data_IF_913123328417
#
_entry.id   IF_913123328417
#
_cell.length_a   1.000
_cell.length_b   1.000
_cell.length_c   1.000
_cell.angle_alpha   90.00
_cell.angle_beta   90.00
_cell.angle_gamma   90.00
#
_symmetry.space_group_name_H-M   'P 1'
#
loop_
_entity.id
_entity.type
_entity.pdbx_description
1 polymer ?
#
# COMPACT_ATOMS: atom_id res chain seq x y z
N UNK A 1 29.47 18.99 1.48
CA UNK A 1 28.91 17.91 0.70
C UNK A 1 27.85 18.43 0.29
N UNK A 2 27.58 18.90 -1.12
CA UNK A 2 26.06 19.12 -1.69
C UNK A 2 25.52 17.67 -1.87
N UNK A 3 24.68 17.02 -1.24
CA UNK A 3 23.79 16.47 -1.53
C UNK A 3 22.71 16.84 -2.90
N UNK A 4 22.79 16.66 -3.68
CA UNK A 4 22.05 16.36 -4.90
C UNK A 4 20.57 15.89 -4.64
N UNK A 5 19.25 16.18 -4.38
CA UNK A 5 18.08 15.73 -3.73
C UNK A 5 17.88 15.79 -4.90
N UNK A 6 17.20 14.73 -5.84
CA UNK A 6 16.49 14.59 -6.50
C UNK A 6 15.13 14.57 -6.12
N UNK A 7 14.64 15.48 -6.59
CA UNK A 7 13.14 15.86 -6.22
C UNK A 7 12.31 15.11 -7.59
N UNK A 8 11.70 14.46 -7.59
CA UNK A 8 10.56 13.84 -9.05
C UNK A 8 9.62 14.45 -8.98
N UNK A 9 9.51 15.74 -10.07
CA UNK A 9 8.41 16.31 -10.07
C UNK A 9 7.16 15.40 -10.63
N UNK A 10 6.37 14.96 -10.03
CA UNK A 10 5.03 14.76 -10.47
C UNK A 10 4.39 15.41 -12.13
N UNK A 11 4.93 15.48 -13.34
CA UNK A 11 4.46 15.78 -14.21
C UNK A 11 3.46 14.66 -14.98
N UNK A 12 2.38 14.52 -15.25
CA UNK A 12 1.21 14.36 -16.00
C UNK A 12 1.96 14.16 -17.43
N UNK A 13 2.74 13.53 -17.59
CA UNK A 13 3.11 13.41 -19.53
C UNK A 13 2.89 12.09 -20.10
N UNK A 14 1.56 11.90 -20.50
CA UNK A 14 2.02 10.64 -21.48
C UNK A 14 2.04 8.68 -20.87
N UNK A 15 2.54 9.01 -19.93
CA UNK A 15 3.43 8.41 -18.96
C UNK A 15 2.67 7.18 -18.48
N UNK A 16 3.19 5.73 -19.08
CA UNK A 16 2.24 4.30 -18.15
C UNK A 16 2.53 4.92 -16.29
N UNK A 17 1.59 4.93 -15.60
CA UNK A 17 1.82 5.02 -14.10
C UNK A 17 2.51 4.22 -13.64
N UNK A 18 3.48 5.03 -12.49
CA UNK A 18 4.66 3.76 -11.68
C UNK A 18 4.04 2.98 -10.92
N UNK A 19 4.57 1.88 -10.26
CA UNK A 19 4.25 1.31 -9.13
C UNK A 19 5.36 1.17 -7.97
N UNK A 20 5.17 1.98 -7.14
CA UNK A 20 6.15 1.73 -5.64
C UNK A 20 5.76 1.46 -4.81
N UNK A 21 6.59 0.19 -3.75
CA UNK A 21 6.06 -0.08 -2.75
C UNK A 21 7.05 -0.33 -1.42
N UNK A 22 6.71 -0.05 -0.33
CA UNK A 22 7.08 0.39 0.43
C UNK A 22 6.58 -1.11 1.69
N UNK A 23 7.87 -1.65 1.92
CA UNK A 23 7.60 -2.58 3.15
C UNK A 23 8.65 -2.75 4.26
N UNK A 24 7.87 -2.87 5.43
CA UNK A 24 8.69 -2.79 6.34
C UNK A 24 8.67 -5.16 7.15
N UNK A 25 10.16 -4.82 7.53
CA UNK A 25 10.84 -6.49 7.77
C UNK A 25 11.64 -6.65 8.96
N UNK A 26 11.61 -7.61 9.21
CA UNK A 26 12.59 -8.11 10.60
C UNK A 26 13.63 -8.56 9.35
N UNK A 27 14.76 -8.67 10.75
CA UNK A 27 15.60 -9.17 9.93
C UNK A 27 16.08 -10.56 9.15
N UNK A 28 15.04 -11.65 9.73
CA UNK A 28 14.74 -13.11 9.15
C UNK A 28 13.73 -12.80 8.35
N UNK A 29 12.90 -11.47 7.69
CA UNK A 29 12.43 -11.50 6.70
C UNK A 29 11.37 -11.87 6.83
N UNK A 30 10.37 -11.39 8.34
CA UNK A 30 9.38 -11.75 8.28
C UNK A 30 8.40 -9.91 8.29
N UNK A 31 7.59 -10.31 7.69
CA UNK A 31 6.66 -9.01 6.89
C UNK A 31 5.24 -8.98 7.92
N UNK A 32 4.91 -9.96 8.71
CA UNK A 32 3.35 -9.98 9.69
C UNK A 32 3.97 -9.42 10.74
N UNK A 33 2.56 -8.76 11.40
CA UNK A 33 2.25 -8.21 12.75
C UNK A 33 3.42 -7.55 12.83
N UNK A 34 3.15 -6.16 11.98
CA UNK A 34 3.86 -4.69 12.49
C UNK A 34 2.77 -3.90 13.26
N UNK A 35 1.28 -3.92 13.20
CA UNK A 35 0.77 -2.84 13.71
C UNK A 35 0.36 -3.19 15.30
N UNK A 36 0.31 -4.45 15.25
CA UNK A 36 -0.40 -5.14 16.47
C UNK A 36 0.23 -6.56 17.08
N UNK A 37 0.06 -7.36 17.99
CA UNK A 37 0.85 -8.85 18.59
C UNK A 37 -0.21 -9.20 18.13
N UNK A 38 -1.16 -9.02 17.77
CA UNK A 38 -2.19 -10.06 17.07
C UNK A 38 -2.56 -9.95 15.83
N UNK A 39 -2.38 -8.68 15.33
CA UNK A 39 -2.57 -8.28 13.44
C UNK A 39 -3.12 -9.76 12.81
N UNK A 40 -2.25 -10.17 13.07
CA UNK A 40 -1.92 -11.54 11.70
C UNK A 40 -1.44 -12.57 12.83
N UNK A 41 -1.91 -13.45 13.18
CA UNK A 41 -1.51 -15.00 13.89
C UNK A 41 -1.12 -16.43 13.06
N UNK A 42 -1.69 -16.20 11.74
CA UNK A 42 -1.93 -17.10 10.66
C UNK A 42 -0.19 -17.74 10.39
N UNK A 43 -0.03 -18.98 9.71
CA UNK A 43 1.21 -19.88 10.18
C UNK A 43 1.82 -20.30 11.49
N UNK A 44 1.20 -20.57 12.56
CA UNK A 44 1.32 -20.20 14.28
C UNK A 44 2.22 -19.01 14.70
N UNK A 45 2.07 -17.79 13.70
CA UNK A 45 2.76 -16.40 14.22
C UNK A 45 1.93 -16.23 14.94
N UNK A 46 2.57 -16.31 16.49
CA UNK A 46 2.21 -16.05 17.73
C UNK A 46 2.74 -14.24 18.32
N UNK A 47 3.39 -13.65 17.59
CA UNK A 47 3.70 -12.57 18.11
C UNK A 47 3.60 -11.28 17.42
N UNK A 48 3.85 -10.21 17.40
CA UNK A 48 3.79 -8.52 16.80
C UNK A 48 5.20 -8.33 17.18
N UNK A 49 5.82 -7.53 15.82
CA UNK A 49 7.38 -7.28 16.32
C UNK A 49 7.26 -5.35 16.16
N UNK A 50 6.29 -5.03 15.52
CA UNK A 50 6.38 -3.76 15.54
C UNK A 50 6.24 -2.63 16.36
N UNK A 51 5.68 -2.77 17.76
CA UNK A 51 4.97 -2.04 18.56
C UNK A 51 6.07 -1.27 19.26
N UNK A 52 7.29 -2.26 19.71
CA UNK A 52 8.76 -2.19 20.00
C UNK A 52 9.90 -1.18 19.07
N UNK A 53 9.60 -1.27 18.32
CA UNK A 53 10.29 -0.43 17.15
C UNK A 53 9.74 0.80 16.45
N UNK A 54 8.37 1.72 17.15
CA UNK A 54 7.97 2.66 16.43
C UNK A 54 8.79 3.72 17.09
N UNK A 55 9.47 4.38 16.55
CA UNK A 55 10.49 5.38 16.60
C UNK A 55 10.03 6.43 15.65
N UNK A 56 10.49 7.69 15.89
CA UNK A 56 10.17 8.77 14.65
C UNK A 56 10.99 8.72 13.72
N UNK A 57 12.06 7.94 13.68
CA UNK A 57 12.32 7.81 11.90
C UNK A 57 11.20 6.95 11.29
N UNK A 58 10.53 5.73 12.06
CA UNK A 58 9.42 4.79 11.42
C UNK A 58 8.59 5.57 11.03
N UNK A 59 8.43 6.27 12.05
CA UNK A 59 7.23 7.24 12.01
C UNK A 59 7.18 8.49 10.84
N UNK A 60 8.26 9.06 10.76
CA UNK A 60 8.15 9.82 9.40
C UNK A 60 8.24 9.38 8.25
N UNK A 61 8.97 8.38 8.13
CA UNK A 61 9.44 7.56 6.98
C UNK A 61 7.66 6.61 6.57
N UNK A 62 7.04 5.90 7.76
CA UNK A 62 5.43 5.74 7.34
C UNK A 62 4.69 6.93 6.68
N UNK A 63 5.18 8.36 7.10
CA UNK A 63 4.90 9.62 7.08
C UNK A 63 4.71 10.01 5.58
N UNK A 64 5.68 9.84 5.29
CA UNK A 64 6.40 10.10 3.74
C UNK A 64 5.89 9.24 3.05
N UNK A 65 5.44 8.14 3.14
CA UNK A 65 4.77 6.88 2.10
C UNK A 65 3.36 7.57 2.12
N UNK A 66 2.74 7.44 3.08
CA UNK A 66 0.95 7.44 3.15
C UNK A 66 0.60 8.56 3.01
N UNK A 67 1.42 10.00 3.11
CA UNK A 67 1.55 11.13 2.64
C UNK A 67 1.43 11.08 1.03
N UNK A 68 2.05 10.33 0.62
CA UNK A 68 2.64 10.60 -1.30
C UNK A 68 1.70 10.23 -1.62
N UNK A 69 1.72 11.44 -2.97
CA UNK A 69 0.67 11.58 -3.88
C UNK A 69 1.03 10.72 -4.33
N UNK A 70 -0.68 9.86 -4.76
CA UNK A 70 -0.93 8.74 -5.65
C UNK A 70 -2.38 8.13 -5.23
N UNK A 71 -2.69 7.12 -5.61
CA UNK A 71 -3.66 6.14 -5.83
C UNK A 71 -3.13 4.52 -4.93
N UNK A 72 -3.80 4.03 -4.46
CA UNK A 72 -3.32 3.21 -3.19
C UNK A 72 -3.53 2.09 -3.56
N UNK A 73 -2.44 0.86 -3.91
CA UNK A 73 -2.89 -0.05 -4.67
C UNK A 73 -2.89 -1.54 -3.29
N UNK A 74 -3.94 -2.03 -2.77
CA UNK A 74 -3.90 -3.08 -1.86
C UNK A 74 -4.57 -4.49 -2.82
N UNK A 75 -4.05 -5.83 -1.91
CA UNK A 75 -4.51 -7.41 -1.74
C UNK A 75 -5.75 -6.64 -0.36
N UNK A 76 -6.31 -8.07 -0.99
CA UNK A 76 -7.74 -7.68 -0.21
C UNK A 76 -7.41 -7.72 1.42
N UNK A 77 -6.69 -8.61 1.74
CA UNK A 77 -6.40 -8.40 3.05
C UNK A 77 -6.22 -7.55 3.89
N UNK A 78 -4.96 -6.81 3.22
CA UNK A 78 -4.17 -5.48 3.57
C UNK A 78 -5.63 -4.48 3.54
N UNK A 79 -6.47 -4.24 2.78
CA UNK A 79 -7.54 -3.77 2.41
C UNK A 79 -8.42 -3.78 3.78
N UNK A 80 -9.05 -4.87 4.07
CA UNK A 80 -10.02 -5.33 4.72
C UNK A 80 -9.17 -4.52 6.25
N UNK A 81 -7.97 -4.79 6.72
CA UNK A 81 -7.28 -4.94 7.71
C UNK A 81 -7.34 -2.85 8.19
N UNK A 82 -7.08 -2.53 6.84
CA UNK A 82 -7.29 -0.63 6.71
C UNK A 82 -8.58 -0.10 6.84
N UNK A 83 -9.23 -1.40 5.94
CA UNK A 83 -11.10 -0.78 6.40
C UNK A 83 -11.74 -0.82 7.24
N UNK A 84 -11.23 -1.62 8.48
CA UNK A 84 -11.46 -1.36 10.22
C UNK A 84 -10.92 -0.25 10.46
N UNK A 85 -9.83 -0.38 10.41
CA UNK A 85 -9.12 1.10 11.35
C UNK A 85 -9.02 2.46 10.55
N UNK A 86 -9.45 2.60 9.41
CA UNK A 86 -9.09 4.22 8.61
C UNK A 86 -10.61 4.02 7.62
N UNK A 87 -11.79 3.25 8.13
CA UNK A 87 -12.48 3.62 7.07
C UNK A 87 -13.81 4.17 6.93
N UNK A 88 -13.13 4.74 8.59
CA UNK A 88 -14.28 5.84 9.37
C UNK A 88 -13.55 6.87 10.03
N UNK A 89 -12.40 7.31 9.69
CA UNK A 89 -11.40 8.32 10.21
C UNK A 89 -11.67 9.51 9.45
N UNK A 90 -11.69 10.72 10.47
CA UNK A 90 -11.78 12.63 10.06
C UNK A 90 -10.33 12.42 9.32
N UNK A 91 -10.82 13.79 8.48
CA UNK A 91 -9.17 14.38 7.79
C UNK A 91 -8.74 14.67 9.01
N UNK A 92 -7.69 14.02 10.28
CA UNK A 92 -7.72 14.71 11.34
C UNK A 92 -6.07 14.67 11.26
N UNK A 93 -5.42 13.83 10.38
CA UNK A 93 -3.88 13.95 10.03
C UNK A 93 -3.61 13.96 8.69
N UNK A 94 -2.36 14.06 8.32
CA UNK A 94 -2.10 13.87 6.96
C UNK A 94 -2.34 12.89 5.90
N UNK A 95 -1.85 11.37 6.81
CA UNK A 95 -2.74 9.96 6.62
C UNK A 95 -3.87 9.85 6.04
N UNK A 96 -5.08 10.09 7.06
CA UNK A 96 -6.29 9.92 6.90
C UNK A 96 -6.69 11.14 5.95
N UNK A 97 -6.47 11.64 5.62
CA UNK A 97 -7.12 13.17 4.72
C UNK A 97 -6.44 12.22 3.30
N UNK A 98 -5.09 12.04 2.89
CA UNK A 98 -4.34 11.53 1.54
C UNK A 98 -5.66 10.31 1.50
N UNK A 99 -5.58 9.45 2.60
CA UNK A 99 -6.41 8.33 2.11
C UNK A 99 -8.01 8.52 1.99
N UNK A 100 -8.53 9.33 2.47
CA UNK A 100 -10.02 9.48 2.47
C UNK A 100 -10.08 10.04 1.17
N UNK A 101 -8.76 10.87 0.56
CA UNK A 101 -9.20 11.41 -1.32
C UNK A 101 -8.47 10.45 -2.07
N UNK A 102 -7.66 9.69 -1.81
CA UNK A 102 -6.77 8.49 -3.07
C UNK A 102 -8.01 7.86 -3.20
N UNK A 103 -7.62 7.14 -4.68
CA UNK A 103 -8.58 5.93 -4.86
C UNK A 103 -7.81 4.44 -4.41
N UNK A 104 -8.59 3.91 -4.17
CA UNK A 104 -7.91 2.30 -3.84
C UNK A 104 -8.56 1.58 -4.37
N UNK A 105 -7.31 0.56 -5.21
CA UNK A 105 -7.66 -0.20 -6.09
C UNK A 105 -7.38 -1.78 -5.31
N UNK A 106 -7.98 -2.34 -5.01
CA UNK A 106 -8.29 -3.37 -4.13
C UNK A 106 -8.17 -4.64 -5.09
N UNK A 107 -7.32 -5.73 -5.13
CA UNK A 107 -6.85 -7.10 -6.01
C UNK A 107 -7.44 -8.05 -5.37
N UNK A 108 -8.88 -8.55 -5.66
CA UNK A 108 -8.56 -9.94 -5.35
C UNK A 108 -9.59 -11.28 -6.17
N UNK A 109 -9.86 -12.28 -6.95
CA UNK A 109 -9.87 -13.51 -6.90
C UNK A 109 -11.98 -13.34 -6.75
N UNK A 110 -12.11 -13.20 -5.69
CA UNK A 110 -13.33 -13.62 -5.44
C UNK A 110 -14.01 -12.11 -5.03
N UNK A 111 -15.12 -12.32 -5.20
CA UNK A 111 -16.46 -10.87 -4.81
C UNK A 111 -16.07 -10.59 -3.69
N UNK A 112 -16.03 -8.74 -3.40
CA UNK A 112 -15.58 -8.38 -1.95
C UNK A 112 -16.39 -6.83 -2.42
N UNK A 113 -17.31 -6.82 -1.01
CA UNK A 113 -17.87 -5.46 -1.35
C UNK A 113 -16.99 -4.58 -0.38
N UNK A 114 -16.29 -3.74 -1.51
CA UNK A 114 -15.54 -2.52 -1.40
C UNK A 114 -16.25 -1.40 -0.97
N UNK A 115 -17.30 -1.20 -0.65
CA UNK A 115 -18.19 0.25 -1.18
C UNK A 115 -18.18 0.36 1.05
N UNK A 116 -17.56 -0.15 1.79
CA UNK A 116 -17.73 0.57 3.02
C UNK A 116 -16.42 1.14 3.20
N UNK A 117 -15.80 1.41 2.59
CA UNK A 117 -14.41 2.49 2.29
C UNK A 117 -14.30 2.98 1.01
N UNK A 118 -14.56 4.61 1.43
CA UNK A 118 -14.58 5.58 0.04
C UNK A 118 -13.83 5.33 -0.87
N UNK A 119 -13.98 5.95 -1.97
CA UNK A 119 -12.81 5.14 -3.38
C UNK A 119 -12.28 4.52 -3.48
N UNK A 120 -13.00 3.05 -3.13
CA UNK A 120 -12.70 1.54 -3.45
C UNK A 120 -13.01 1.56 -4.88
N UNK A 121 -12.14 0.87 -5.28
CA UNK A 121 -12.74 -0.48 -6.39
C UNK A 121 -12.25 -1.25 -6.54
N UNK A 122 -12.74 -2.50 -6.81
CA UNK A 122 -12.43 -3.44 -7.07
C UNK A 122 -11.36 -4.15 -8.33
N UNK A 123 -10.43 -4.68 -8.26
CA UNK A 123 -10.07 -5.44 -9.49
C UNK A 123 -10.70 -6.43 -9.36
N UNK A 124 -11.24 -7.37 -9.85
CA UNK A 124 -11.40 -8.83 -9.92
C UNK A 124 -10.39 -9.70 -10.58
N UNK A 125 -10.10 -10.32 -10.46
CA UNK A 125 -9.20 -11.43 -11.19
C UNK A 125 -7.61 -11.34 -10.75
N UNK A 126 -7.22 -12.25 -12.12
CA UNK A 126 -5.59 -12.36 -11.46
C UNK A 126 -4.85 -10.96 -11.23
N UNK A 127 -4.08 -11.29 -10.56
CA UNK A 127 -3.25 -9.82 -9.95
C UNK A 127 -2.98 -9.21 -11.26
N UNK A 128 -1.43 -9.64 -11.25
CA UNK A 128 -1.03 -9.47 -12.59
C UNK A 128 -1.50 -8.76 -13.97
N UNK A 129 -2.56 -9.56 -14.53
CA UNK A 129 -2.95 -9.22 -15.13
C UNK A 129 -3.78 -7.96 -14.83
N UNK A 130 -4.42 -7.69 -13.93
CA UNK A 130 -5.52 -6.59 -13.57
C UNK A 130 -4.57 -5.02 -13.58
N UNK A 131 -3.43 -5.78 -12.72
CA UNK A 131 -2.86 -4.36 -12.46
C UNK A 131 -1.71 -4.20 -13.80
N UNK A 132 -1.50 -5.03 -14.28
CA UNK A 132 -1.04 -4.49 -15.68
C UNK A 132 -2.07 -3.89 -16.70
N UNK A 133 -3.10 -4.08 -16.89
CA UNK A 133 -4.05 -2.99 -17.35
C UNK A 133 -4.24 -1.57 -16.64
N UNK A 134 -4.15 -1.54 -15.04
CA UNK A 134 -4.80 -0.64 -15.01
C UNK A 134 -3.04 0.53 -15.17
N UNK A 135 -1.91 0.14 -14.60
CA UNK A 135 -0.94 0.27 -15.00
C UNK A 135 -0.42 0.66 -16.59
N UNK A 136 -0.88 0.52 -17.51
CA UNK A 136 -1.03 0.94 -19.12
C UNK A 136 -2.51 1.81 -19.23
N UNK A 137 -3.31 2.13 -18.17
CA UNK A 137 -4.12 3.64 -17.97
C UNK A 137 -3.09 4.75 -17.63
N UNK A 138 -3.88 5.84 -18.23
CA UNK A 138 -3.50 7.27 -17.18
C UNK A 138 -3.86 7.22 -16.21
N UNK A 139 -2.90 8.22 -15.42
CA UNK A 139 -4.03 8.84 -13.61
C UNK A 139 -2.08 8.69 -12.95
N UNK A 140 -2.97 8.76 -11.37
CA UNK A 140 -1.89 8.93 -10.78
C UNK A 140 -1.09 7.65 -10.71
N UNK A 141 0.56 8.31 -10.48
CA UNK A 141 1.12 6.64 -9.81
C UNK A 141 0.57 5.89 -8.35
N UNK A 142 1.02 4.22 -8.47
CA UNK A 142 0.38 3.87 -7.49
C UNK A 142 1.81 3.62 -6.14
N UNK A 143 0.66 3.58 -5.08
CA UNK A 143 1.92 2.99 -4.13
C UNK A 143 0.98 1.78 -3.43
N UNK A 144 1.73 0.68 -3.07
CA UNK A 144 1.97 -0.37 -2.69
C UNK A 144 1.77 -0.27 -1.23
N UNK A 145 1.18 -1.04 0.00
CA UNK A 145 1.08 -0.90 1.05
C UNK A 145 0.42 -2.10 1.55
N UNK A 146 1.42 -3.22 1.24
CA UNK A 146 1.15 -4.63 1.42
C UNK A 146 -0.15 -5.25 0.45
N UNK A 147 -0.50 -6.55 0.64
CA UNK A 147 0.49 -7.32 0.93
C UNK A 147 1.82 -8.09 0.49
N UNK A 148 2.32 -8.53 1.52
CA UNK A 148 3.73 -9.18 0.57
C UNK A 148 3.40 -10.25 -0.31
N UNK A 149 2.30 -10.61 -0.08
CA UNK A 149 1.94 -11.60 -1.56
C UNK A 149 1.28 -11.36 -2.96
N UNK A 150 0.94 -9.87 -2.94
CA UNK A 150 0.59 -9.09 -3.54
C UNK A 150 2.12 -8.60 -4.38
N UNK A 151 2.72 -7.87 -3.14
CA UNK A 151 3.94 -7.23 -3.67
C UNK A 151 4.81 -8.94 -4.41
N UNK A 152 5.15 -9.48 -3.89
CA UNK A 152 5.86 -11.01 -4.38
C UNK A 152 5.41 -10.90 -5.50
N UNK A 153 4.19 -11.08 -6.05
CA UNK A 153 3.62 -11.32 -7.40
C UNK A 153 3.71 -10.13 -8.26
N UNK A 154 3.56 -9.16 -8.31
CA UNK A 154 3.66 -8.03 -9.34
C UNK A 154 5.44 -7.87 -9.45
N UNK A 155 6.11 -8.30 -8.22
CA UNK A 155 7.13 -7.85 -8.53
C UNK A 155 8.07 -9.17 -9.56
N UNK A 156 7.75 -10.31 -9.44
CA UNK A 156 7.81 -11.59 -10.10
C UNK A 156 7.69 -11.07 -11.44
N UNK A 157 6.47 -10.32 -11.61
CA UNK A 157 5.81 -10.27 -12.92
C UNK A 157 6.72 -9.05 -13.49
N UNK A 158 7.53 -8.15 -12.82
CA UNK A 158 8.65 -7.02 -13.46
C UNK A 158 7.11 -5.98 -13.42
N UNK A 159 6.39 -5.73 -12.59
CA UNK A 159 5.35 -4.84 -12.52
C UNK A 159 5.45 -3.28 -11.63
N UNK A 160 6.56 -3.87 -10.99
CA UNK A 160 7.12 -3.36 -9.89
C UNK A 160 8.12 -2.09 -9.77
N UNK A 161 7.95 -0.76 -9.67
CA UNK A 161 9.28 0.15 -10.30
C UNK A 161 10.45 0.63 -9.49
N UNK A 162 9.41 0.41 -8.42
CA UNK A 162 10.63 1.45 -7.15
C UNK A 162 9.79 0.21 -5.79
#
# INVERSE_FOLDING_TARGET
MVGLRVENNNTTDGRRRTITTTMFMTLDGVVQGLGRADEDTRGDFGYGWGPPYNDDVMVDELGKEMSSAGDLLFGRRTWQDFAEQWGRAADDNPYSAHMNVARKYVVSHDELDVGHWQNSILLRGEATATVATLKAQSGPNLSINGSATLVRSLHAAGLIDE
#
